data_IF_207584870889
#
_entry.id   IF_207584870889
#
_cell.length_a   1.000
_cell.length_b   1.000
_cell.length_c   1.000
_cell.angle_alpha   90.00
_cell.angle_beta   90.00
_cell.angle_gamma   90.00
#
_symmetry.space_group_name_H-M   'P 1'
#
loop_
_entity.id
_entity.type
_entity.pdbx_description
1 polymer ?
#
# COMPACT_ATOMS: atom_id res chain seq x y z
N UNK A 1 -26.91 2.27 -8.23
CA UNK A 1 -26.38 3.22 -9.47
C UNK A 1 -25.68 4.04 -9.15
N UNK A 2 -25.18 4.09 -7.96
CA UNK A 2 -24.45 4.96 -7.85
C UNK A 2 -22.96 5.03 -7.48
N UNK A 3 -22.47 3.62 -7.20
CA UNK A 3 -20.76 3.16 -7.32
C UNK A 3 -20.07 3.20 -8.29
N UNK A 4 -20.55 3.89 -9.81
CA UNK A 4 -19.76 3.46 -10.77
C UNK A 4 -18.85 4.72 -11.09
N UNK A 5 -19.47 6.05 -10.20
CA UNK A 5 -18.92 7.41 -10.81
C UNK A 5 -17.69 7.60 -10.17
N UNK A 6 -17.48 6.75 -8.76
CA UNK A 6 -16.52 7.30 -7.92
C UNK A 6 -14.96 6.71 -8.60
N UNK A 7 -14.80 5.48 -9.51
CA UNK A 7 -14.22 4.61 -9.95
C UNK A 7 -13.18 5.10 -10.99
N UNK A 8 -14.01 6.03 -11.68
CA UNK A 8 -12.83 6.27 -12.93
C UNK A 8 -11.98 7.84 -12.17
N UNK A 9 -12.55 8.19 -11.10
CA UNK A 9 -11.56 9.72 -10.79
C UNK A 9 -10.51 9.78 -10.50
N UNK A 10 -9.96 7.98 -9.67
CA UNK A 10 -8.52 8.46 -9.36
C UNK A 10 -7.57 7.91 -10.49
N UNK A 11 -7.67 7.24 -11.40
CA UNK A 11 -7.23 7.67 -12.49
C UNK A 11 -7.04 8.93 -13.50
N UNK A 12 -8.01 9.20 -13.36
CA UNK A 12 -8.02 11.02 -14.08
C UNK A 12 -7.41 11.34 -12.97
N UNK A 13 -6.94 11.89 -11.51
CA UNK A 13 -6.62 11.92 -10.80
C UNK A 13 -5.31 11.76 -11.11
N UNK A 14 -4.69 10.40 -11.55
CA UNK A 14 -3.32 9.82 -11.84
C UNK A 14 -2.59 10.80 -13.23
N UNK A 15 -3.59 10.72 -14.11
CA UNK A 15 -3.36 11.76 -15.24
C UNK A 15 -2.80 12.59 -15.08
N UNK A 16 -3.79 13.53 -14.24
CA UNK A 16 -3.54 15.03 -14.16
C UNK A 16 -1.99 15.24 -13.35
N UNK A 17 -2.01 14.67 -12.36
CA UNK A 17 -0.74 14.42 -11.64
C UNK A 17 0.30 14.42 -12.59
N UNK A 18 0.37 13.54 -14.03
CA UNK A 18 1.35 13.05 -14.40
C UNK A 18 1.21 14.25 -15.29
N UNK A 19 0.54 15.36 -15.74
CA UNK A 19 0.60 16.33 -16.39
C UNK A 19 1.22 17.76 -15.66
N UNK A 20 1.43 17.63 -14.25
CA UNK A 20 2.16 18.79 -13.47
C UNK A 20 3.60 18.38 -13.12
N UNK A 21 4.69 19.60 -13.59
CA UNK A 21 5.46 19.16 -13.49
C UNK A 21 6.20 19.14 -12.04
N UNK A 22 5.42 19.04 -11.12
CA UNK A 22 5.80 19.03 -9.63
C UNK A 22 6.63 17.53 -9.49
N UNK A 23 6.67 17.30 -8.55
CA UNK A 23 7.45 16.07 -7.95
C UNK A 23 7.57 16.04 -6.90
N UNK A 24 7.49 14.87 -5.83
CA UNK A 24 7.37 14.61 -4.59
C UNK A 24 5.63 14.95 -4.02
N UNK A 25 5.56 15.40 -3.01
CA UNK A 25 4.45 15.90 -2.35
C UNK A 25 3.12 17.08 -3.03
N UNK A 26 1.97 16.82 -3.38
CA UNK A 26 1.50 17.81 -3.85
C UNK A 26 -0.35 17.71 -3.78
N UNK A 27 -1.17 18.55 -4.32
CA UNK A 27 -2.66 17.73 -4.16
C UNK A 27 -3.29 17.88 -5.76
N UNK A 28 -4.22 17.30 -5.83
CA UNK A 28 -4.67 17.27 -7.34
C UNK A 28 -6.23 16.19 -7.03
N UNK A 29 -7.53 17.30 -7.78
CA UNK A 29 -8.54 16.88 -7.28
C UNK A 29 -9.24 16.55 -5.79
N UNK A 30 -8.65 17.69 -5.03
CA UNK A 30 -8.45 17.40 -3.39
C UNK A 30 -7.98 16.66 -2.71
N UNK A 31 -7.52 15.72 -3.27
CA UNK A 31 -6.33 14.66 -3.55
C UNK A 31 -5.23 14.57 -3.18
N UNK A 32 -4.29 13.84 -1.91
CA UNK A 32 -2.92 14.10 -1.68
C UNK A 32 -2.28 12.77 -2.68
N UNK A 33 -1.26 13.51 -2.97
CA UNK A 33 -0.75 12.83 -4.39
C UNK A 33 0.98 12.70 -3.90
N UNK A 34 1.69 11.74 -4.30
CA UNK A 34 3.06 12.06 -4.21
C UNK A 34 3.60 11.45 -5.73
N UNK A 35 4.22 11.59 -6.47
CA UNK A 35 5.05 11.72 -7.66
C UNK A 35 6.37 11.21 -7.56
N UNK A 36 6.82 10.35 -8.00
CA UNK A 36 8.25 10.39 -8.66
C UNK A 36 8.73 9.80 -10.27
N UNK A 37 9.52 10.30 -9.99
CA UNK A 37 9.99 9.36 -11.80
C UNK A 37 9.33 8.29 -12.46
N UNK A 38 8.66 7.09 -11.81
CA UNK A 38 8.42 5.80 -11.79
C UNK A 38 6.95 5.72 -11.97
N UNK A 39 6.15 6.34 -11.10
CA UNK A 39 5.03 5.67 -10.24
C UNK A 39 3.96 7.74 -9.26
N UNK A 40 2.93 7.41 -9.73
CA UNK A 40 2.03 8.63 -8.91
C UNK A 40 1.60 7.96 -7.98
N UNK A 41 1.29 8.25 -6.82
CA UNK A 41 0.73 7.46 -5.20
C UNK A 41 -0.12 8.74 -4.81
N UNK A 42 -1.85 7.71 -4.87
CA UNK A 42 -2.73 8.73 -4.39
C UNK A 42 -3.21 8.22 -2.70
N UNK A 43 -3.57 8.75 -2.09
CA UNK A 43 -4.12 8.75 -0.85
C UNK A 43 -5.74 8.98 -0.75
N UNK A 44 -6.44 8.29 -0.88
CA UNK A 44 -8.32 8.08 -0.69
C UNK A 44 -8.28 8.03 0.47
N UNK A 45 -9.38 8.47 0.88
CA UNK A 45 -9.86 8.56 2.26
C UNK A 45 -11.13 7.59 1.77
N UNK A 46 -11.70 6.59 2.25
CA UNK A 46 -12.69 5.58 2.04
C UNK A 46 -13.32 5.07 3.14
N UNK A 47 -14.09 6.18 3.94
CA UNK A 47 -14.73 5.49 5.38
C UNK A 47 -15.37 3.69 5.04
N UNK A 48 -14.78 3.10 5.65
CA UNK A 48 -13.55 2.97 7.52
C UNK A 48 -12.06 2.76 6.70
N UNK A 49 -11.91 2.92 6.00
CA UNK A 49 -11.06 2.54 4.92
C UNK A 49 -10.07 3.94 4.52
N UNK A 50 -8.52 3.95 4.25
CA UNK A 50 -7.89 4.96 3.34
C UNK A 50 -7.07 3.64 2.47
N UNK A 51 -7.26 3.75 0.99
CA UNK A 51 -6.58 3.28 -0.07
C UNK A 51 -5.47 3.99 -0.62
N UNK A 52 -4.34 3.60 -0.36
CA UNK A 52 -2.73 4.26 -0.90
C UNK A 52 -2.69 3.32 -2.23
N UNK A 53 -3.10 3.99 -3.33
CA UNK A 53 -3.03 3.38 -4.33
C UNK A 53 -1.57 3.75 -5.23
N UNK A 54 -1.07 2.70 -5.93
CA UNK A 54 -0.10 3.45 -7.01
C UNK A 54 -0.34 3.23 -8.46
N UNK A 55 -0.10 4.43 -9.65
CA UNK A 55 -0.94 4.36 -10.39
C UNK A 55 0.74 4.66 -11.53
N UNK A 56 0.14 3.75 -12.74
CA UNK A 56 1.80 3.67 -13.48
C UNK A 56 1.72 5.17 -13.89
N UNK A 57 3.04 5.68 -15.08
CA UNK A 57 3.04 6.50 -15.99
C UNK A 57 2.05 6.32 -17.25
N UNK A 58 1.18 7.07 -17.55
CA UNK A 58 0.36 7.54 -18.38
C UNK A 58 0.16 6.00 -19.88
N UNK A 59 1.45 6.09 -20.54
CA UNK A 59 1.99 5.34 -21.36
C UNK A 59 2.05 3.76 -21.21
N UNK A 60 1.44 3.22 -20.10
CA UNK A 60 1.67 2.24 -19.44
C UNK A 60 0.41 1.84 -19.07
N UNK A 61 -0.87 2.87 -18.74
CA UNK A 61 -1.73 2.49 -18.29
C UNK A 61 -2.92 1.64 -18.77
N UNK A 62 -3.08 1.84 -20.17
CA UNK A 62 -3.57 0.73 -20.95
C UNK A 62 -3.00 -0.85 -20.48
N UNK A 63 -2.07 -0.98 -20.70
CA UNK A 63 -1.18 -2.35 -20.59
C UNK A 63 -1.74 -2.38 -19.15
N UNK A 64 -1.56 -1.94 -17.91
CA UNK A 64 -2.27 -2.45 -16.75
C UNK A 64 -3.35 -2.31 -16.56
N UNK A 65 -4.33 -2.07 -17.05
CA UNK A 65 -5.75 -1.92 -17.23
C UNK A 65 -6.15 -3.26 -17.67
N UNK A 66 -5.60 -3.65 -18.92
CA UNK A 66 -5.99 -5.43 -19.51
C UNK A 66 -5.45 -5.88 -18.46
N UNK A 67 -3.85 -5.62 -17.77
CA UNK A 67 -3.79 -6.84 -17.21
C UNK A 67 -4.82 -7.14 -15.65
N UNK A 68 -5.39 -5.94 -15.20
CA UNK A 68 -6.36 -5.73 -14.05
C UNK A 68 -7.25 -7.11 -14.11
N UNK A 69 -7.83 -7.42 -15.43
CA UNK A 69 -8.74 -8.65 -15.34
C UNK A 69 -8.07 -10.06 -14.98
N UNK A 70 -6.80 -10.48 -14.95
CA UNK A 70 -6.47 -11.57 -14.47
C UNK A 70 -5.92 -11.33 -13.16
N UNK A 71 -6.61 -10.32 -12.49
CA UNK A 71 -6.50 -10.70 -10.83
C UNK A 71 -8.32 -11.11 -10.26
N UNK A 72 -8.01 -12.05 -8.98
CA UNK A 72 -8.96 -12.65 -8.30
C UNK A 72 -10.08 -11.63 -7.63
N UNK A 73 -11.17 -11.64 -8.27
CA UNK A 73 -12.42 -10.64 -8.19
C UNK A 73 -12.44 -10.32 -6.50
N UNK A 74 -12.75 -8.89 -6.18
CA UNK A 74 -13.26 -8.67 -4.23
C UNK A 74 -12.42 -7.85 -4.24
N UNK A 75 -11.66 -6.85 -4.38
CA UNK A 75 -10.58 -6.25 -3.43
C UNK A 75 -10.28 -5.14 -4.13
N UNK A 76 -9.41 -4.27 -3.59
CA UNK A 76 -8.53 -2.87 -4.17
C UNK A 76 -8.57 -2.87 -5.95
N UNK A 77 -8.26 -4.02 -6.29
CA UNK A 77 -8.05 -4.30 -7.79
C UNK A 77 -8.86 -3.80 -8.44
N UNK A 78 -10.27 -3.98 -7.96
CA UNK A 78 -11.82 -3.99 -8.55
C UNK A 78 -12.21 -2.33 -8.82
N UNK A 79 -11.34 -1.60 -7.57
CA UNK A 79 -12.14 -0.26 -7.39
C UNK A 79 -10.71 0.52 -8.00
N UNK A 80 -10.18 0.44 -8.69
CA UNK A 80 -8.84 0.98 -9.18
C UNK A 80 -8.07 -0.02 -10.58
N UNK A 81 -8.80 0.47 -11.04
CA UNK A 81 -8.34 -0.45 -12.26
C UNK A 81 -7.22 0.43 -13.22
N UNK A 82 -6.89 -0.27 -13.33
CA UNK A 82 -5.56 0.28 -14.35
C UNK A 82 -4.01 0.84 -13.18
N UNK A 83 -4.24 0.48 -12.16
CA UNK A 83 -3.34 0.60 -10.97
C UNK A 83 -1.95 -0.01 -11.02
N UNK A 84 -1.13 0.08 -10.51
CA UNK A 84 0.46 -1.20 -10.09
C UNK A 84 -0.63 -1.96 -8.93
N UNK A 85 -1.08 -1.44 -7.64
CA UNK A 85 -1.12 -2.06 -6.35
C UNK A 85 -1.80 -0.97 -5.31
N UNK A 86 -2.32 -1.42 -4.34
CA UNK A 86 -2.86 -0.94 -3.69
C UNK A 86 -2.77 -1.42 -1.60
N UNK A 87 -1.93 -0.49 -1.19
CA UNK A 87 -2.31 -0.74 -0.01
C UNK A 87 -3.61 -0.37 1.34
N UNK A 88 -4.59 -0.73 1.77
CA UNK A 88 -5.53 -0.63 2.80
C UNK A 88 -5.01 -0.63 4.16
N UNK A 89 -5.11 1.03 4.71
CA UNK A 89 -5.78 0.78 6.31
C UNK A 89 -7.11 1.07 6.67
N UNK A 90 -7.07 0.46 7.79
CA UNK A 90 -8.28 0.49 8.47
C UNK A 90 -8.06 1.58 9.46
N UNK A 91 -9.07 2.55 9.67
CA UNK A 91 -8.64 3.55 11.07
C UNK A 91 -9.99 4.34 11.37
N UNK A 92 -11.03 3.59 11.71
CA UNK A 92 -12.42 3.64 12.25
C UNK A 92 -12.62 2.72 13.26
N UNK A 93 -13.00 3.39 14.69
CA UNK A 93 -14.01 2.74 15.70
C UNK A 93 -14.55 1.66 15.58
N UNK A 94 -14.96 0.45 15.52
CA UNK A 94 -15.83 0.02 15.12
C UNK A 94 -15.56 -1.57 14.02
N UNK A 95 -14.15 -1.48 13.72
CA UNK A 95 -13.73 -2.48 13.02
C UNK A 95 -13.34 -3.79 14.22
N UNK A 96 -13.22 -4.84 14.32
CA UNK A 96 -13.15 -5.52 14.80
C UNK A 96 -11.73 -5.95 15.03
N UNK A 97 -11.00 -5.97 15.84
CA UNK A 97 -9.55 -5.53 16.14
C UNK A 97 -8.60 -4.95 16.32
N UNK A 98 -9.38 -3.45 15.59
CA UNK A 98 -8.81 -1.99 15.44
C UNK A 98 -8.58 -1.77 16.73
N UNK A 99 -7.79 -0.67 17.98
CA UNK A 99 -7.69 -0.04 18.72
C UNK A 99 -8.51 1.35 17.89
N UNK A 100 -9.47 1.99 18.97
CA UNK A 100 -10.23 3.10 18.54
C UNK A 100 -8.44 4.35 18.19
N UNK A 101 -7.35 4.53 18.39
CA UNK A 101 -5.94 5.02 18.03
C UNK A 101 -5.51 4.74 17.40
N UNK A 102 -5.37 3.54 16.34
CA UNK A 102 -4.71 3.46 16.00
C UNK A 102 -5.16 2.33 14.56
N UNK A 103 -3.95 3.55 13.02
CA UNK A 103 -4.31 2.66 12.06
C UNK A 103 -4.25 1.52 11.93
N UNK A 104 -4.48 0.47 11.21
CA UNK A 104 -3.98 -1.08 10.62
C UNK A 104 -4.00 -1.13 9.05
N UNK A 105 -2.51 -1.68 8.76
CA UNK A 105 -2.72 -2.64 7.29
C UNK A 105 -3.37 -3.73 7.50
N UNK A 106 -4.05 -3.45 6.41
CA UNK A 106 -5.12 -4.68 6.23
C UNK A 106 -5.04 -5.49 4.97
N UNK A 107 -4.71 -4.52 3.90
CA UNK A 107 -4.77 -5.24 2.72
C UNK A 107 -3.49 -4.80 2.05
N UNK A 108 -2.75 -5.99 1.04
CA UNK A 108 -1.80 -5.34 0.24
C UNK A 108 -1.36 -6.03 -1.15
N UNK A 109 -2.44 -5.34 -2.04
CA UNK A 109 -2.53 -5.90 -3.74
C UNK A 109 -2.08 -5.72 -4.48
N UNK A 110 -1.20 -6.16 -5.64
CA UNK A 110 -0.85 -6.13 -6.76
C UNK A 110 -2.16 -6.07 -8.21
N UNK A 111 -2.33 -5.63 -8.64
CA UNK A 111 -3.54 -5.16 -9.40
C UNK A 111 -2.80 -6.09 -10.80
N UNK A 112 -2.10 -6.85 -11.31
CA UNK A 112 -1.85 -7.45 -12.14
C UNK A 112 -0.82 -8.93 -11.80
N UNK A 113 -1.23 -10.03 -12.28
CA UNK A 113 -0.33 -11.19 -12.28
C UNK A 113 1.15 -11.05 -13.16
N UNK A 114 1.87 -11.82 -13.49
CA UNK A 114 3.00 -11.61 -13.76
C UNK A 114 2.72 -12.43 -14.84
N UNK A 115 3.46 -12.85 -16.34
CA UNK A 115 3.42 -13.74 -17.34
C UNK A 115 1.78 -13.48 -18.23
N UNK A 116 1.34 -15.52 -19.17
CA UNK A 116 0.64 -15.10 -20.00
C UNK A 116 -0.51 -14.77 -19.63
N UNK A 117 -1.58 -13.90 -20.47
CA UNK A 117 -2.73 -13.21 -19.96
C UNK A 117 -2.47 -12.22 -18.69
N UNK A 118 -1.26 -11.22 -18.66
CA UNK A 118 -1.02 -10.95 -17.46
C UNK A 118 0.33 -9.42 -17.69
N UNK A 119 0.64 -8.80 -16.91
CA UNK A 119 1.89 -8.06 -17.62
C UNK A 119 2.89 -8.11 -17.56
N UNK A 120 3.53 -7.94 -18.64
CA UNK A 120 5.28 -7.98 -19.13
C UNK A 120 6.17 -8.07 -17.84
N UNK A 121 7.28 -9.39 -18.17
CA UNK A 121 8.10 -9.48 -16.89
C UNK A 121 8.57 -8.16 -16.58
N UNK A 122 9.37 -7.22 -17.66
CA UNK A 122 10.17 -6.20 -17.72
C UNK A 122 9.33 -4.59 -16.90
N UNK A 123 8.30 -4.67 -17.03
CA UNK A 123 7.55 -3.49 -16.43
C UNK A 123 6.71 -4.32 -15.66
N UNK A 124 6.50 -5.26 -14.96
CA UNK A 124 6.67 -5.42 -13.63
C UNK A 124 7.98 -5.38 -12.87
N UNK A 125 9.22 -5.46 -13.46
CA UNK A 125 10.12 -5.27 -13.01
C UNK A 125 10.28 -3.80 -12.61
N UNK A 126 10.07 -2.41 -13.75
CA UNK A 126 10.04 -1.37 -13.72
C UNK A 126 9.35 -0.59 -12.61
N UNK A 127 8.04 -1.36 -12.40
CA UNK A 127 7.34 -0.68 -11.28
C UNK A 127 7.29 -1.62 -9.94
N UNK A 128 8.29 -2.44 -9.78
CA UNK A 128 9.40 -2.76 -8.52
C UNK A 128 9.00 -1.71 -7.60
N UNK A 129 9.25 -2.16 -6.24
CA UNK A 129 9.20 -1.16 -4.93
C UNK A 129 8.17 -0.48 -4.52
N UNK A 130 6.86 -0.45 -5.80
CA UNK A 130 5.40 0.54 -5.34
C UNK A 130 5.00 0.15 -4.17
N UNK A 131 5.54 -0.81 -3.52
CA UNK A 131 4.69 -1.38 -2.16
C UNK A 131 5.47 -0.32 -1.00
N UNK A 132 6.79 -0.37 -0.81
CA UNK A 132 7.97 0.32 -0.57
C UNK A 132 7.46 1.80 -0.46
N UNK A 133 6.74 2.50 -1.48
CA UNK A 133 6.84 3.76 -1.71
C UNK A 133 5.00 4.39 -0.94
N UNK A 134 4.02 2.92 -0.94
CA UNK A 134 2.82 3.02 -1.02
C UNK A 134 2.91 2.67 0.62
N UNK A 135 4.05 2.11 1.37
CA UNK A 135 3.80 2.19 3.26
C UNK A 135 4.51 3.33 3.32
N UNK A 136 5.34 4.03 2.61
CA UNK A 136 6.18 5.19 3.00
C UNK A 136 4.53 6.18 3.28
N UNK A 137 4.11 5.87 2.15
CA UNK A 137 2.94 7.27 2.28
C UNK A 137 1.42 6.96 3.16
N UNK A 138 1.96 5.64 3.40
CA UNK A 138 1.35 5.00 4.73
C UNK A 138 1.42 5.59 6.02
N UNK A 139 2.58 5.83 6.22
CA UNK A 139 3.40 5.91 7.64
C UNK A 139 3.34 7.34 7.58
N UNK A 140 3.44 8.45 6.97
CA UNK A 140 3.29 9.41 6.52
C UNK A 140 1.75 10.27 6.90
N UNK A 141 0.97 9.52 6.44
CA UNK A 141 -0.10 9.84 6.30
C UNK A 141 -0.96 9.29 7.90
N UNK A 142 -0.24 8.42 8.36
CA UNK A 142 -0.92 8.20 10.05
C UNK A 142 -0.67 9.22 10.69
N UNK A 143 0.93 9.33 10.61
CA UNK A 143 1.54 10.49 11.36
C UNK A 143 0.72 12.13 11.32
N UNK A 144 0.30 12.27 9.79
CA UNK A 144 -0.22 13.50 9.51
C UNK A 144 -1.53 13.62 10.37
N UNK A 145 -2.20 12.11 11.08
CA UNK A 145 -3.31 11.99 11.82
C UNK A 145 -2.80 11.78 13.16
N UNK A 146 -1.77 11.69 13.73
CA UNK A 146 -1.85 11.57 15.34
C UNK A 146 -1.75 10.02 15.46
N UNK A 147 -1.77 9.49 14.49
CA UNK A 147 -2.23 7.88 14.78
C UNK A 147 -0.97 6.88 14.39
N UNK A 148 -0.70 6.16 14.89
CA UNK A 148 0.05 4.87 15.01
C UNK A 148 -0.20 3.88 13.59
N UNK A 149 0.62 3.91 12.54
CA UNK A 149 0.36 2.65 11.69
C UNK A 149 1.01 1.50 12.38
N UNK A 150 -0.43 0.48 12.30
CA UNK A 150 0.28 -0.59 12.84
C UNK A 150 0.06 -2.19 11.80
N UNK A 151 0.96 -3.05 11.85
CA UNK A 151 1.33 -3.59 10.92
C UNK A 151 1.01 -5.20 11.53
N UNK A 152 0.58 -6.08 11.66
CA UNK A 152 0.25 -7.27 12.20
C UNK A 152 1.29 -8.60 10.86
N UNK A 153 2.16 -9.14 11.46
CA UNK A 153 2.91 -9.74 10.73
C UNK A 153 2.55 -11.43 10.92
N UNK A 154 1.43 -11.75 10.97
CA UNK A 154 1.26 -12.92 11.01
C UNK A 154 -0.38 -13.30 10.26
N UNK A 155 -0.84 -12.26 9.43
CA UNK A 155 -1.43 -12.61 8.41
C UNK A 155 -1.37 -12.45 6.91
N UNK A 156 -1.68 -13.17 6.03
CA UNK A 156 -2.13 -12.33 4.42
C UNK A 156 -0.87 -11.44 3.98
N UNK A 157 -0.90 -10.87 3.24
CA UNK A 157 -0.20 -10.14 2.13
C UNK A 157 0.30 -8.94 3.01
N UNK A 158 -0.02 -8.82 4.14
CA UNK A 158 0.85 -7.70 5.02
C UNK A 158 2.23 -8.13 5.82
N UNK A 159 1.83 -9.16 6.67
CA UNK A 159 3.31 -10.34 7.23
C UNK A 159 4.16 -10.36 5.23
N UNK A 160 3.91 -11.02 4.26
CA UNK A 160 4.84 -10.51 3.62
C UNK A 160 5.63 -9.93 3.21
N UNK A 161 4.82 -8.08 3.38
CA UNK A 161 5.32 -7.33 3.11
C UNK A 161 6.39 -6.64 3.56
N UNK A 162 6.19 -7.30 5.06
CA UNK A 162 7.07 -7.23 6.11
C UNK A 162 8.64 -7.96 6.20
N UNK A 163 8.51 -8.88 5.56
CA UNK A 163 9.45 -9.88 5.53
C UNK A 163 10.88 -9.24 4.19
N UNK A 164 10.15 -8.13 3.46
CA UNK A 164 10.60 -7.47 1.85
C UNK A 164 11.35 -6.65 2.55
N UNK A 165 10.78 -5.83 3.51
CA UNK A 165 11.46 -4.26 4.17
C UNK A 165 12.31 -4.12 5.07
N UNK A 166 13.46 -5.08 5.68
CA UNK A 166 14.66 -5.27 6.72
C UNK A 166 14.67 -3.56 6.93
N UNK A 167 15.03 -2.71 5.59
CA UNK A 167 15.89 -1.38 6.00
C UNK A 167 14.85 -0.13 6.36
N UNK A 168 13.59 -0.50 5.70
CA UNK A 168 12.44 0.71 5.84
C UNK A 168 12.44 0.75 7.12
N UNK A 169 12.22 -0.49 8.32
CA UNK A 169 11.94 -0.37 9.67
C UNK A 169 13.39 0.45 10.38
N UNK A 170 14.65 0.16 10.19
CA UNK A 170 15.80 0.91 10.75
C UNK A 170 15.66 2.37 11.29
N UNK A 171 14.80 2.82 10.78
CA UNK A 171 14.56 4.57 10.79
C UNK A 171 13.68 4.86 11.75
N UNK A 172 12.77 4.13 11.75
CA UNK A 172 11.45 4.14 12.73
C UNK A 172 11.23 4.19 14.30
N UNK A 173 11.04 4.85 15.23
CA UNK A 173 11.04 4.58 16.36
C UNK A 173 9.57 3.50 16.16
N UNK A 174 10.54 2.04 17.01
CA UNK A 174 9.01 1.39 17.83
C UNK A 174 8.82 1.00 19.14
N UNK A 175 7.73 1.01 19.17
CA UNK A 175 7.02 0.55 20.45
C UNK A 175 6.42 -0.84 20.27
N UNK A 176 7.12 -1.54 21.37
CA UNK A 176 7.42 -3.31 20.87
C UNK A 176 5.86 -3.95 22.02
N UNK A 177 5.35 -4.56 21.20
CA UNK A 177 4.65 -5.03 22.38
C UNK A 177 4.33 -6.97 21.80
N UNK A 178 5.10 -7.81 22.75
CA UNK A 178 5.73 -9.10 22.75
C UNK A 178 4.41 -9.92 22.40
N UNK A 179 4.01 -11.13 22.11
CA UNK A 179 3.95 -12.19 22.34
C UNK A 179 4.43 -13.74 21.44
N UNK A 180 4.14 -15.03 22.03
CA UNK A 180 5.20 -15.82 21.45
C UNK A 180 4.87 -16.27 20.34
N UNK A 181 6.03 -16.39 19.48
CA UNK A 181 5.90 -16.60 17.93
C UNK A 181 6.75 -17.90 18.07
N UNK A 182 6.31 -19.27 17.14
CA UNK A 182 6.96 -20.63 16.80
C UNK A 182 7.84 -20.39 15.82
N UNK A 183 9.35 -21.33 16.76
CA UNK A 183 10.63 -21.71 16.49
C UNK A 183 11.15 -21.46 14.83
N UNK A 184 10.29 -22.27 14.47
CA UNK A 184 10.87 -21.81 13.10
C UNK A 184 10.45 -20.69 12.10
N UNK A 185 9.63 -19.66 12.42
CA UNK A 185 9.24 -18.49 11.82
C UNK A 185 10.53 -17.41 12.53
N UNK A 186 10.64 -17.77 13.48
CA UNK A 186 11.90 -16.47 14.32
C UNK A 186 13.32 -17.27 13.40
N UNK A 187 13.81 -18.05 13.45
CA UNK A 187 14.88 -19.01 12.53
C UNK A 187 15.00 -18.30 10.98
N UNK A 188 13.90 -17.92 10.38
CA UNK A 188 13.65 -17.51 8.76
C UNK A 188 13.60 -16.20 8.94
N UNK A 189 13.29 -15.35 10.30
CA UNK A 189 13.34 -14.05 10.13
C UNK A 189 14.69 -13.31 10.57
N UNK A 190 15.54 -14.39 11.38
CA UNK A 190 16.39 -13.79 11.68
C UNK A 190 17.92 -13.87 10.44
N UNK A 191 17.50 -15.26 9.74
CA UNK A 191 18.13 -15.10 8.81
C UNK A 191 18.95 -14.03 7.57
N UNK A 192 17.19 -13.30 7.79
CA UNK A 192 16.93 -11.97 6.92
C UNK A 192 16.89 -10.96 8.03
N UNK A 193 18.05 -10.67 8.62
CA UNK A 193 17.99 -9.53 9.54
C UNK A 193 17.22 -9.26 10.02
N UNK A 194 15.87 -10.03 10.45
CA UNK A 194 14.43 -9.12 10.77
C UNK A 194 14.66 -9.88 11.81
N UNK A 195 14.13 -8.48 13.16
CA UNK A 195 14.26 -9.33 14.63
C UNK A 195 12.97 -10.16 14.78
N UNK A 196 13.07 -11.04 15.25
CA UNK A 196 12.08 -12.66 15.24
C UNK A 196 10.94 -12.50 16.03
N UNK A 197 10.98 -11.06 17.20
CA UNK A 197 9.78 -11.03 17.97
C UNK A 197 8.92 -10.46 17.71
N UNK A 198 8.14 -10.00 16.36
CA UNK A 198 7.36 -8.91 16.37
C UNK A 198 5.85 -9.76 15.80
N UNK A 199 5.05 -9.45 16.51
CA UNK A 199 3.64 -10.32 16.26
C UNK A 199 2.84 -8.62 15.68
N UNK A 200 3.39 -7.91 15.93
CA UNK A 200 2.93 -6.59 16.15
C UNK A 200 4.00 -5.39 15.52
N UNK A 201 3.91 -4.38 14.51
CA UNK A 201 4.86 -3.51 14.24
C UNK A 201 4.03 -2.28 14.36
N UNK A 202 4.35 -1.48 15.24
CA UNK A 202 3.69 -0.35 15.79
C UNK A 202 4.40 1.24 15.62
N UNK A 203 4.40 2.15 14.30
CA UNK A 203 4.98 3.13 14.24
C UNK A 203 4.48 4.07 14.04
N UNK A 204 5.55 5.34 15.59
CA UNK A 204 4.35 6.07 16.31
C UNK A 204 5.26 7.56 15.46
N UNK A 205 4.20 8.34 15.52
CA UNK A 205 4.78 9.67 15.02
C UNK A 205 5.34 10.20 16.16
N UNK A 206 6.50 10.81 15.92
CA UNK A 206 7.21 11.86 16.59
C UNK A 206 6.98 12.75 17.26
#
# INVERSE_FOLDING_TARGET
MAERRHMHGLLTIAEEAWKSPKQGAFEVGGKKVFKNKKMVIIISDYFPFVHITAFPKPEHSETLMKSSGSTKGGGPARDNPGAIGTIRIVGSEGWTGVEPNEMRLDWVQSHYKTGEGGLPRNLASFYGGWREQCLKAAVQYAHSTGRPLVIDSMTGSAGRLLTKFPFFWRKTQFVKETEKVSRELVVKLEKKGILPWTRKITIRPK
#
